data_IF_637675778315
#
_entry.id   IF_637675778315
#
_cell.length_a   1.000
_cell.length_b   1.000
_cell.length_c   1.000
_cell.angle_alpha   90.00
_cell.angle_beta   90.00
_cell.angle_gamma   90.00
#
_symmetry.space_group_name_H-M   'P 1'
#
loop_
_entity.id
_entity.type
_entity.pdbx_description
1 polymer ?
#
# COMPACT_ATOMS: atom_id res chain seq x y z
N UNK A 1 21.22 -5.06 20.66
CA UNK A 1 20.07 -4.01 21.52
C UNK A 1 19.86 -3.66 20.06
N UNK A 2 18.40 -3.24 20.25
CA UNK A 2 17.53 -2.95 19.39
C UNK A 2 17.19 -1.46 19.38
N UNK A 3 18.02 -0.87 18.85
CA UNK A 3 18.01 0.66 18.26
C UNK A 3 17.06 1.09 17.88
N UNK A 4 15.80 1.49 18.97
CA UNK A 4 15.11 2.50 18.83
C UNK A 4 15.31 3.95 18.14
N UNK A 5 14.50 3.44 16.36
CA UNK A 5 15.10 4.79 15.34
C UNK A 5 14.46 5.48 14.90
N UNK A 6 12.85 5.29 15.01
CA UNK A 6 11.43 6.05 14.37
C UNK A 6 10.92 6.69 15.50
N UNK A 7 10.40 7.76 15.50
CA UNK A 7 9.84 8.69 16.24
C UNK A 7 8.16 8.42 16.02
N UNK A 8 7.30 8.74 16.39
CA UNK A 8 5.62 8.70 16.20
C UNK A 8 5.04 9.69 15.14
N UNK A 9 6.11 10.61 14.50
CA UNK A 9 5.93 11.66 13.56
C UNK A 9 6.42 10.63 12.65
N UNK A 10 7.38 10.10 12.46
CA UNK A 10 7.99 9.14 11.23
C UNK A 10 7.27 7.98 10.88
N UNK A 11 6.65 7.20 11.95
CA UNK A 11 5.90 6.20 12.14
C UNK A 11 4.63 6.81 11.38
N UNK A 12 3.75 8.05 11.50
CA UNK A 12 2.97 8.35 10.71
C UNK A 12 3.24 8.56 9.06
N UNK A 13 4.33 9.72 8.81
CA UNK A 13 5.06 9.73 7.78
C UNK A 13 5.08 7.76 6.74
N UNK A 14 5.58 7.39 7.60
CA UNK A 14 5.54 6.06 6.93
C UNK A 14 4.31 5.37 6.32
N UNK A 15 3.36 5.35 7.20
CA UNK A 15 1.79 4.81 6.98
C UNK A 15 1.65 5.61 5.85
N UNK A 16 1.41 7.12 6.00
CA UNK A 16 1.04 8.50 5.02
C UNK A 16 1.73 8.56 3.71
N UNK A 17 2.84 8.11 3.99
CA UNK A 17 3.77 8.00 2.70
C UNK A 17 4.35 6.97 1.98
N UNK A 18 3.58 5.80 2.21
CA UNK A 18 3.27 4.35 1.80
C UNK A 18 1.97 4.65 0.98
N UNK A 19 1.32 4.76 1.98
CA UNK A 19 -0.12 4.70 1.20
C UNK A 19 -0.83 5.69 0.05
N UNK A 20 -0.71 7.19 0.68
CA UNK A 20 -0.23 8.18 -0.35
C UNK A 20 0.59 8.02 -1.39
N UNK A 21 0.31 7.11 -2.62
CA UNK A 21 1.02 6.91 -3.59
C UNK A 21 1.07 7.18 -4.96
N UNK A 22 1.20 6.93 -5.85
CA UNK A 22 0.69 7.10 -6.86
C UNK A 22 -0.85 6.76 -7.37
N UNK A 23 -1.25 5.87 -6.23
CA UNK A 23 -2.65 5.82 -6.30
C UNK A 23 -3.71 6.66 -6.33
N UNK A 24 -3.78 7.89 -5.63
CA UNK A 24 -4.62 8.60 -5.49
C UNK A 24 -4.64 9.14 -6.84
N UNK A 25 -3.48 9.79 -7.85
CA UNK A 25 -3.31 10.33 -9.02
C UNK A 25 -3.35 9.56 -9.92
N UNK A 26 -3.67 8.57 -10.17
CA UNK A 26 -3.74 7.45 -11.29
C UNK A 26 -5.15 6.83 -10.83
N UNK A 27 -6.10 6.83 -10.04
CA UNK A 27 -7.10 5.83 -9.74
C UNK A 27 -8.36 7.08 -10.08
N UNK A 28 -8.04 8.20 -9.81
CA UNK A 28 -9.14 9.54 -9.49
C UNK A 28 -10.37 9.06 -10.63
N UNK A 29 -9.63 9.07 -11.77
CA UNK A 29 -10.56 8.77 -13.11
C UNK A 29 -11.33 7.71 -13.30
N UNK A 30 -10.46 6.45 -13.16
CA UNK A 30 -11.42 5.02 -12.97
C UNK A 30 -12.37 5.51 -12.23
N UNK A 31 -12.42 6.11 -10.86
CA UNK A 31 -13.08 5.87 -10.13
C UNK A 31 -14.67 6.30 -10.97
N UNK A 32 -14.15 8.12 -11.45
CA UNK A 32 -14.87 8.49 -12.32
C UNK A 32 -15.71 7.80 -13.29
N UNK A 33 -15.09 6.95 -14.22
CA UNK A 33 -15.77 6.16 -15.23
C UNK A 33 -16.93 5.10 -14.51
N UNK A 34 -16.33 4.49 -13.42
CA UNK A 34 -17.40 3.50 -12.88
C UNK A 34 -18.48 4.03 -12.15
N UNK A 35 -18.46 5.65 -11.32
CA UNK A 35 -19.49 6.46 -11.11
C UNK A 35 -20.45 7.29 -12.17
N UNK A 36 -20.11 6.81 -13.64
CA UNK A 36 -20.50 7.73 -14.54
C UNK A 36 -20.50 9.65 -14.45
N UNK A 37 -19.17 9.76 -13.72
CA UNK A 37 -18.85 11.20 -13.71
C UNK A 37 -19.64 12.06 -12.37
N UNK A 38 -20.53 11.12 -11.69
CA UNK A 38 -21.15 11.26 -10.33
C UNK A 38 -19.85 11.25 -9.30
N UNK A 39 -19.65 12.71 -8.85
CA UNK A 39 -18.49 12.60 -7.71
C UNK A 39 -19.06 12.42 -6.50
N UNK A 40 -20.55 12.64 -5.94
CA UNK A 40 -20.73 12.00 -4.55
C UNK A 40 -20.30 10.94 -4.37
N UNK A 41 -21.13 9.89 -5.62
CA UNK A 41 -20.88 8.41 -5.95
C UNK A 41 -19.15 8.13 -5.50
N UNK A 42 -18.30 8.45 -5.87
CA UNK A 42 -16.98 8.57 -6.03
C UNK A 42 -16.37 8.95 -4.53
N UNK A 43 -16.82 10.08 -3.87
CA UNK A 43 -16.52 10.20 -2.31
C UNK A 43 -16.83 9.00 -1.48
N UNK A 44 -18.36 8.20 -1.87
CA UNK A 44 -18.89 7.40 -1.37
C UNK A 44 -18.30 5.64 -1.50
N UNK A 45 -17.00 5.64 -2.71
CA UNK A 45 -16.38 4.47 -2.88
C UNK A 45 -15.31 4.80 -2.02
N UNK A 46 -14.86 6.17 -2.21
CA UNK A 46 -13.54 6.52 -0.92
C UNK A 46 -13.64 6.41 0.75
N UNK A 47 -14.97 6.67 1.19
CA UNK A 47 -15.21 6.11 2.45
C UNK A 47 -15.54 4.91 2.55
N UNK A 48 -16.15 3.98 1.37
CA UNK A 48 -16.10 2.59 1.80
C UNK A 48 -14.66 1.85 2.06
N UNK A 49 -13.90 2.27 1.17
CA UNK A 49 -12.42 1.70 0.90
C UNK A 49 -12.22 1.98 2.27
N UNK A 50 -11.42 3.35 2.69
CA UNK A 50 -11.54 3.78 4.11
C UNK A 50 -11.84 3.06 5.18
N UNK A 51 -12.98 3.04 5.37
CA UNK A 51 -14.18 2.30 6.40
C UNK A 51 -13.28 1.09 6.89
N UNK A 52 -13.04 0.29 5.88
CA UNK A 52 -11.97 -1.28 5.65
C UNK A 52 -10.92 -0.99 6.83
N UNK A 53 -9.98 -0.02 6.13
CA UNK A 53 -8.82 -0.06 6.60
C UNK A 53 -8.84 0.78 8.09
N UNK A 54 -9.64 1.85 8.27
CA UNK A 54 -9.69 2.85 9.44
C UNK A 54 -10.32 1.77 10.19
N UNK A 55 -11.02 0.51 10.29
CA UNK A 55 -11.55 -0.51 11.60
C UNK A 55 -10.37 -1.45 11.25
N UNK A 56 -9.92 -1.59 10.19
CA UNK A 56 -8.54 -2.83 9.97
C UNK A 56 -7.77 -2.81 10.73
N UNK A 57 -7.43 -1.10 10.62
CA UNK A 57 -6.02 -0.52 11.35
C UNK A 57 -6.42 -0.42 12.91
N UNK A 58 -7.15 -0.06 13.22
CA UNK A 58 -7.92 -0.72 14.90
C UNK A 58 -7.93 -1.49 15.49
N UNK A 59 -8.21 -2.21 14.53
CA UNK A 59 -8.11 -3.82 15.00
C UNK A 59 -6.84 -4.72 15.37
N UNK A 60 -5.90 -4.18 14.18
CA UNK A 60 -4.68 -4.61 14.02
C UNK A 60 -3.36 -3.71 15.39
N UNK A 61 -4.22 -2.87 15.57
CA UNK A 61 -3.81 -1.65 16.99
C UNK A 61 -3.57 -2.24 17.78
N UNK A 62 -4.69 -3.37 18.38
CA UNK A 62 -4.85 -4.25 19.59
C UNK A 62 -3.72 -5.27 19.60
N UNK A 63 -3.48 -5.79 18.43
CA UNK A 63 -2.22 -6.83 18.85
C UNK A 63 -0.67 -6.26 18.38
N UNK A 64 -0.61 -4.90 18.01
CA UNK A 64 0.47 -3.96 17.90
C UNK A 64 0.72 -3.79 19.39
N UNK A 65 0.02 -3.24 19.54
CA UNK A 65 0.21 -2.78 21.38
C UNK A 65 0.60 -4.17 22.31
N UNK A 66 0.41 -4.98 22.00
CA UNK A 66 0.98 -6.44 22.78
C UNK A 66 2.26 -6.84 22.61
N UNK A 67 3.32 -6.37 21.65
CA UNK A 67 4.40 -6.56 21.00
C UNK A 67 5.16 -5.56 20.20
N UNK A 68 6.27 -5.73 20.57
CA UNK A 68 7.50 -4.83 19.77
C UNK A 68 8.36 -6.20 19.35
N UNK A 69 8.15 -7.21 18.95
CA UNK A 69 9.22 -8.00 17.93
C UNK A 69 8.84 -7.91 16.89
N UNK A 70 10.17 -8.10 16.36
CA UNK A 70 10.31 -8.29 14.73
C UNK A 70 9.50 -9.20 14.24
N UNK A 71 9.14 -8.44 12.89
CA UNK A 71 8.47 -8.94 11.87
C UNK A 71 6.75 -8.47 11.50
N UNK A 72 6.13 -7.91 12.79
CA UNK A 72 4.56 -7.24 12.01
C UNK A 72 3.67 -7.99 12.36
N UNK A 73 3.27 -8.24 11.00
CA UNK A 73 2.08 -9.45 10.68
C UNK A 73 2.72 -10.93 10.44
N UNK A 74 3.74 -11.21 10.76
CA UNK A 74 4.44 -12.52 10.90
C UNK A 74 4.71 -12.87 12.35
N UNK A 75 4.78 -12.00 13.30
CA UNK A 75 4.68 -11.91 14.67
C UNK A 75 3.58 -12.14 15.42
N UNK A 76 2.07 -11.43 14.55
CA UNK A 76 0.98 -11.49 15.00
C UNK A 76 0.53 -12.70 14.70
N UNK A 77 0.81 -13.71 13.63
CA UNK A 77 0.19 -15.02 12.93
C UNK A 77 0.67 -15.64 13.81
N UNK A 78 2.55 -15.65 14.40
CA UNK A 78 2.95 -16.76 15.31
C UNK A 78 2.22 -16.78 16.52
N UNK A 79 2.01 -15.36 17.32
CA UNK A 79 1.58 -15.14 18.69
C UNK A 79 0.00 -15.41 18.88
N UNK A 80 -0.32 -14.98 17.70
CA UNK A 80 -2.69 -15.76 17.61
C UNK A 80 -3.08 -16.43 17.50
N UNK A 81 -2.24 -17.24 16.16
CA UNK A 81 -2.72 -18.09 15.57
C UNK A 81 -1.51 -19.38 16.40
N UNK A 82 -0.84 -19.34 15.58
CA UNK A 82 0.40 -20.52 15.00
C UNK A 82 1.43 -20.07 14.59
N UNK A 83 2.62 -21.25 14.40
CA UNK A 83 3.42 -20.78 13.28
C UNK A 83 4.08 -21.37 12.10
N UNK A 84 2.91 -22.26 12.43
CA UNK A 84 2.32 -22.76 10.39
C UNK A 84 1.93 -21.21 10.14
N UNK A 85 0.92 -20.83 10.39
CA UNK A 85 0.34 -19.69 9.72
C UNK A 85 0.99 -18.28 9.84
N UNK A 86 1.88 -17.76 10.56
CA UNK A 86 3.41 -16.81 10.18
C UNK A 86 3.70 -17.73 9.45
N UNK A 87 4.51 -18.87 8.86
CA UNK A 87 5.21 -19.02 7.86
C UNK A 87 4.31 -19.01 6.54
N UNK A 88 3.42 -19.13 6.37
CA UNK A 88 2.73 -19.50 5.40
C UNK A 88 2.48 -18.22 4.99
N UNK A 89 2.00 -16.73 5.53
CA UNK A 89 1.79 -15.60 5.24
C UNK A 89 3.10 -15.20 5.59
N UNK A 90 4.14 -15.25 6.27
CA UNK A 90 5.06 -13.99 5.41
C UNK A 90 5.91 -14.63 4.30
N UNK A 91 5.77 -16.08 4.19
CA UNK A 91 6.33 -16.35 2.22
C UNK A 91 5.82 -15.81 1.53
N UNK A 92 4.05 -15.67 1.43
CA UNK A 92 3.08 -14.89 1.01
C UNK A 92 3.64 -13.14 1.27
N UNK A 93 3.61 -12.87 2.16
CA UNK A 93 4.02 -11.30 2.08
C UNK A 93 5.64 -10.89 1.00
N UNK A 94 6.77 -12.07 2.07
CA UNK A 94 8.00 -12.28 0.72
C UNK A 94 8.26 -12.25 -0.51
N UNK A 95 7.53 -13.12 -0.92
CA UNK A 95 7.41 -13.55 -2.16
C UNK A 95 6.47 -13.42 -3.21
N UNK A 96 5.15 -12.49 -2.93
CA UNK A 96 4.12 -11.43 -3.71
C UNK A 96 4.03 -10.36 -3.20
N UNK A 97 3.41 -10.30 -1.95
CA UNK A 97 2.65 -8.89 -1.87
C UNK A 97 3.91 -7.68 -1.69
N UNK A 98 5.05 -7.79 -0.88
CA UNK A 98 5.60 -6.70 -1.10
C UNK A 98 6.30 -6.27 -2.50
N UNK A 99 7.22 -8.05 -3.24
CA UNK A 99 7.81 -7.10 -4.29
C UNK A 99 6.81 -6.72 -5.75
N UNK A 100 5.51 -7.11 -5.82
CA UNK A 100 4.70 -7.05 -6.82
C UNK A 100 3.78 -5.55 -6.22
N UNK A 101 3.87 -4.99 -5.54
CA UNK A 101 3.54 -3.52 -5.04
C UNK A 101 4.76 -2.29 -5.36
N UNK A 102 5.77 -3.15 -4.92
CA UNK A 102 7.26 -2.59 -5.18
C UNK A 102 7.75 -2.23 -6.99
N UNK A 103 7.08 -3.29 -7.44
CA UNK A 103 7.40 -2.93 -9.10
C UNK A 103 6.70 -2.89 -9.36
N UNK A 104 5.49 -2.73 -9.19
CA UNK A 104 4.14 -1.50 -10.01
C UNK A 104 4.56 0.15 -9.77
N UNK A 105 4.74 0.17 -7.83
CA UNK A 105 5.17 1.74 -8.05
C UNK A 105 6.26 2.07 -8.60
N UNK A 106 7.05 1.47 -8.86
CA UNK A 106 8.70 1.19 -9.67
C UNK A 106 8.53 1.99 -11.08
N UNK A 107 7.60 0.95 -11.43
CA UNK A 107 6.87 1.14 -12.65
C UNK A 107 6.28 2.14 -13.01
N UNK A 108 5.26 2.57 -12.10
CA UNK A 108 4.84 3.99 -12.42
C UNK A 108 5.61 5.06 -12.21
N UNK A 109 6.94 4.93 -11.41
CA UNK A 109 8.04 6.38 -11.08
C UNK A 109 8.61 6.58 -12.29
N UNK A 110 9.02 5.18 -12.95
CA UNK A 110 9.23 5.48 -14.94
C UNK A 110 7.95 6.50 -15.62
N UNK A 111 7.17 6.14 -15.67
CA UNK A 111 5.91 6.57 -16.52
C UNK A 111 6.44 8.38 -16.19
N UNK A 112 6.03 8.57 -14.68
CA UNK A 112 5.78 9.93 -14.71
C UNK A 112 7.54 10.93 -14.75
N UNK A 113 8.59 10.28 -14.50
CA UNK A 113 10.03 10.43 -15.22
C UNK A 113 9.71 10.79 -16.68
N UNK A 114 9.63 10.04 -17.40
CA UNK A 114 9.80 10.36 -18.62
C UNK A 114 8.68 11.21 -19.06
N UNK A 115 7.56 10.92 -18.61
CA UNK A 115 6.72 12.53 -18.58
C UNK A 115 7.68 13.74 -18.42
N UNK A 116 7.76 13.82 -16.77
CA UNK A 116 8.68 14.93 -16.49
C UNK A 116 9.73 15.57 -17.29
N UNK A 117 10.42 14.75 -17.80
CA UNK A 117 11.57 14.88 -18.71
C UNK A 117 11.55 14.72 -20.39
N UNK A 118 9.98 14.66 -20.86
CA UNK A 118 9.62 14.54 -21.77
C UNK A 118 10.40 13.29 -23.25
N UNK A 119 10.79 12.48 -22.42
CA UNK A 119 11.18 11.56 -23.23
C UNK A 119 10.23 10.43 -23.69
N UNK A 120 10.69 9.52 -24.90
CA UNK A 120 9.60 8.78 -25.47
C UNK A 120 9.09 7.78 -24.06
N UNK A 121 8.03 7.79 -23.89
CA UNK A 121 7.40 6.78 -23.23
C UNK A 121 7.16 5.35 -23.63
N UNK A 122 8.17 4.61 -23.85
CA UNK A 122 8.08 3.34 -24.19
C UNK A 122 7.83 2.20 -23.12
N UNK A 123 7.32 0.54 -22.72
CA UNK A 123 7.44 0.12 -21.77
C UNK A 123 8.82 -0.17 -21.45
N UNK A 124 9.59 -0.75 -22.17
CA UNK A 124 10.91 -0.66 -22.16
C UNK A 124 12.20 0.15 -21.09
N UNK A 125 11.91 1.80 -21.55
CA UNK A 125 12.43 2.39 -20.97
C UNK A 125 11.64 2.81 -19.63
N UNK A 126 10.34 2.98 -19.63
CA UNK A 126 9.40 2.63 -18.29
C UNK A 126 10.00 1.92 -16.70
N UNK A 127 10.06 0.32 -17.46
CA UNK A 127 10.64 -0.41 -16.71
C UNK A 127 12.12 -0.58 -16.49
N UNK A 128 13.10 0.05 -17.37
CA UNK A 128 14.28 0.10 -17.23
C UNK A 128 14.81 1.49 -16.07
N UNK A 129 13.76 2.46 -16.52
CA UNK A 129 13.61 3.62 -14.91
C UNK A 129 13.11 2.65 -13.59
N UNK A 130 12.61 2.23 -13.98
CA UNK A 130 12.02 1.37 -12.45
C UNK A 130 12.85 0.82 -11.94
N UNK A 131 13.50 -0.44 -12.96
CA UNK A 131 14.83 -1.09 -12.24
C UNK A 131 15.18 -0.35 -11.66
N UNK A 132 16.53 0.91 -12.31
CA UNK A 132 17.08 1.75 -11.83
C UNK A 132 16.82 2.47 -10.37
N UNK A 133 15.59 2.60 -10.26
CA UNK A 133 14.67 3.17 -8.97
C UNK A 133 14.96 2.31 -7.95
N UNK A 134 14.58 1.28 -8.13
CA UNK A 134 14.75 0.10 -7.24
C UNK A 134 16.10 -0.19 -6.59
N UNK A 135 16.99 -0.30 -7.43
CA UNK A 135 18.19 -0.36 -7.52
C UNK A 135 18.69 0.62 -6.39
N UNK A 136 18.76 1.95 -6.52
CA UNK A 136 18.75 3.20 -6.03
C UNK A 136 18.56 2.92 -4.78
N UNK A 137 17.42 3.30 -4.86
CA UNK A 137 16.70 2.97 -2.85
C UNK A 137 17.09 1.75 -2.42
N UNK A 138 17.26 0.66 -2.95
CA UNK A 138 18.15 -0.17 -1.90
C UNK A 138 19.37 -0.02 -1.77
N UNK A 139 20.02 0.34 -2.42
CA UNK A 139 21.32 0.75 -2.35
C UNK A 139 21.48 1.82 -1.05
N UNK A 140 20.55 2.82 -0.83
CA UNK A 140 20.12 3.65 -0.15
C UNK A 140 19.70 3.30 1.15
N UNK A 141 18.83 2.46 0.77
CA UNK A 141 18.55 1.85 2.41
C UNK A 141 19.37 0.39 2.98
N UNK A 142 19.97 -0.21 2.41
CA UNK A 142 21.16 -1.03 2.47
C UNK A 142 22.69 -0.26 3.02
N UNK A 143 23.14 0.90 2.91
CA UNK A 143 23.79 1.68 3.38
C UNK A 143 23.16 2.31 4.47
N UNK A 144 22.56 2.89 4.65
CA UNK A 144 21.96 3.85 5.74
C UNK A 144 20.73 4.04 6.00
N UNK A 145 20.10 3.24 7.37
CA UNK A 145 18.75 3.22 7.81
C UNK A 145 17.97 4.74 8.22
N UNK A 146 19.32 5.74 8.53
CA UNK A 146 19.04 7.37 8.40
C UNK A 146 18.68 7.90 7.15
N UNK A 147 19.68 7.81 6.20
CA UNK A 147 18.84 8.45 4.98
C UNK A 147 17.62 7.93 4.91
N UNK A 148 16.96 6.61 4.71
CA UNK A 148 15.73 6.11 4.01
C UNK A 148 14.80 6.33 5.12
N UNK A 149 15.33 6.78 6.54
CA UNK A 149 14.24 7.06 7.12
C UNK A 149 14.10 8.71 6.69
N UNK A 150 15.09 9.50 6.97
CA UNK A 150 14.76 11.08 5.99
C UNK A 150 14.09 11.41 5.04
N UNK A 151 14.63 10.40 4.10
CA UNK A 151 13.97 10.25 2.64
C UNK A 151 12.27 10.18 2.67
N UNK A 152 11.67 9.40 3.45
CA UNK A 152 10.47 8.49 3.69
C UNK A 152 9.88 10.18 4.41
N UNK A 153 10.05 10.90 5.12
CA UNK A 153 9.64 11.85 5.76
C UNK A 153 9.38 13.19 4.71
N UNK A 154 10.71 13.38 4.37
CA UNK A 154 11.12 14.63 3.47
C UNK A 154 9.62 14.43 2.24
N UNK A 155 10.04 12.75 1.52
CA UNK A 155 8.92 12.61 0.63
C UNK A 155 7.50 12.93 1.06
N UNK A 156 7.27 12.41 2.30
CA UNK A 156 5.72 12.32 2.56
C UNK A 156 5.54 13.86 2.83
N UNK A 157 6.09 15.23 3.15
CA UNK A 157 5.50 15.93 3.32
C UNK A 157 5.50 17.09 1.99
N UNK A 158 6.63 16.34 1.11
CA UNK A 158 6.68 16.63 0.02
C UNK A 158 5.24 16.39 -1.18
N UNK A 159 4.68 15.07 -1.12
CA UNK A 159 3.84 15.00 -1.88
C UNK A 159 2.36 15.25 -1.26
N UNK A 160 2.15 15.34 -0.36
CA UNK A 160 0.85 16.32 0.33
C UNK A 160 0.79 17.60 -0.51
N UNK A 161 2.33 18.80 -1.07
CA UNK A 161 1.54 19.50 -1.35
C UNK A 161 0.80 19.84 -2.92
N UNK A 162 1.38 18.42 -4.09
CA UNK A 162 0.17 18.79 -5.06
C UNK A 162 -1.33 18.80 -4.85
N UNK A 163 -0.89 17.41 -3.84
CA UNK A 163 -2.43 16.97 -3.39
C UNK A 163 -3.38 18.25 -2.79
N UNK A 164 -2.37 18.95 -1.29
CA UNK A 164 -3.19 20.36 -1.33
C UNK A 164 -3.43 21.43 -2.20
N UNK A 165 -2.62 21.83 -3.22
CA UNK A 165 -3.03 22.69 -4.21
C UNK A 165 -4.03 22.47 -5.49
N UNK A 166 -4.31 21.15 -5.76
CA UNK A 166 -5.44 20.65 -6.34
C UNK A 166 -7.12 20.83 -5.99
N UNK A 167 -6.80 20.03 -4.23
CA UNK A 167 -7.89 20.36 -3.72
C UNK A 167 -8.27 21.92 -3.43
N UNK A 168 -7.29 22.84 -2.86
CA UNK A 168 -7.63 24.25 -3.08
C UNK A 168 -8.34 24.86 -4.13
N UNK A 169 -7.77 24.42 -5.41
CA UNK A 169 -8.18 25.33 -7.00
C UNK A 169 -9.24 24.40 -7.35
N UNK A 170 -9.79 23.21 -6.60
CA UNK A 170 -11.15 22.55 -6.92
C UNK A 170 -11.99 23.64 -6.11
N UNK A 171 -11.87 23.38 -4.62
CA UNK A 171 -12.77 24.28 -4.16
C UNK A 171 -12.97 25.98 -4.20
N UNK A 172 -11.84 26.99 -4.96
CA UNK A 172 -11.93 28.08 -5.23
C UNK A 172 -12.59 28.35 -6.33
N UNK A 173 -12.05 27.43 -7.73
CA UNK A 173 -12.47 27.21 -9.00
C UNK A 173 -13.55 26.79 -9.49
N UNK A 174 -13.56 25.38 -8.41
CA UNK A 174 -14.23 24.56 -9.11
C UNK A 174 -16.09 24.35 -9.25
N UNK A 175 -16.28 24.98 -8.19
CA UNK A 175 -17.62 25.52 -7.62
C UNK A 175 -18.63 24.46 -7.24
N UNK A 176 -17.70 23.30 -5.75
CA UNK A 176 -18.40 22.11 -5.79
C UNK A 176 -19.55 21.68 -5.75
N UNK A 177 -19.93 22.79 -5.06
CA UNK A 177 -21.37 22.76 -4.19
C UNK A 177 -22.73 22.85 -5.20
N UNK A 178 -22.78 23.49 -6.16
CA UNK A 178 -24.12 23.24 -6.89
C UNK A 178 -23.59 21.93 -7.90
N UNK A 179 -22.38 21.34 -7.85
CA UNK A 179 -21.96 20.11 -8.55
C UNK A 179 -21.94 18.84 -7.97
N UNK A 180 -22.31 18.98 -6.55
CA UNK A 180 -22.23 18.24 -5.62
C UNK A 180 -23.87 17.98 -5.42
N UNK A 181 -25.20 19.07 -5.51
CA UNK A 181 -26.09 18.81 -5.39
C UNK A 181 -26.86 18.23 -6.48
N UNK A 182 -26.55 18.52 -8.07
CA UNK A 182 -26.85 18.20 -8.79
C UNK A 182 -26.86 16.34 -8.92
N UNK A 183 -25.05 16.00 -8.60
CA UNK A 183 -24.90 14.56 -8.29
C UNK A 183 -25.84 13.54 -7.40
N UNK A 184 -26.42 14.27 -6.40
CA UNK A 184 -27.77 14.18 -5.26
C UNK A 184 -28.94 13.50 -6.13
N UNK A 185 -29.23 14.23 -7.01
CA UNK A 185 -29.90 14.26 -8.19
C UNK A 185 -30.08 13.10 -9.41
N UNK A 186 -28.68 13.01 -9.71
CA UNK A 186 -28.22 12.11 -10.64
C UNK A 186 -27.72 10.67 -10.50
N UNK A 187 -27.41 10.89 -8.84
CA UNK A 187 -27.32 9.18 -8.46
C UNK A 187 -27.88 8.01 -8.78
N UNK A 188 -29.06 7.94 -8.52
CA UNK A 188 -30.25 7.31 -8.81
C UNK A 188 -29.78 6.45 -9.98
N UNK A 189 -29.51 6.78 -10.77
CA UNK A 189 -29.67 6.57 -12.12
C UNK A 189 -28.07 5.95 -12.54
N UNK A 190 -27.36 5.63 -11.60
CA UNK A 190 -25.73 5.15 -12.11
C UNK A 190 -25.88 3.85 -11.61
N UNK A 191 -27.18 3.64 -11.36
CA UNK A 191 -26.80 1.66 -11.01
C UNK A 191 -26.28 1.20 -9.72
N UNK A 192 -25.25 -0.30 -10.10
CA UNK A 192 -24.33 -0.55 -9.07
C UNK A 192 -23.53 -0.34 -9.36
N UNK A 193 -23.16 -0.02 -11.06
CA UNK A 193 -21.88 0.17 -11.77
C UNK A 193 -20.59 0.62 -10.75
N UNK A 194 -21.00 1.71 -9.56
CA UNK A 194 -20.03 2.26 -8.77
C UNK A 194 -19.08 1.18 -8.10
N UNK A 195 -19.58 -0.15 -7.60
CA UNK A 195 -19.31 -1.05 -6.94
C UNK A 195 -18.10 -1.47 -7.61
N UNK A 196 -17.83 -1.67 -8.57
CA UNK A 196 -16.42 -1.93 -9.14
C UNK A 196 -15.37 -1.20 -8.94
N UNK A 197 -15.70 0.25 -9.15
CA UNK A 197 -14.47 1.21 -8.60
C UNK A 197 -14.08 0.66 -7.19
N UNK A 198 -14.40 -0.25 -5.97
CA UNK A 198 -13.97 -0.51 -4.80
C UNK A 198 -12.65 -1.45 -5.51
N UNK A 199 -12.42 -2.15 -6.08
CA UNK A 199 -11.27 -2.79 -6.74
C UNK A 199 -10.17 -2.07 -6.97
N UNK A 200 -10.23 -1.18 -7.72
CA UNK A 200 -9.00 -0.07 -8.27
C UNK A 200 -8.81 1.22 -6.86
N UNK A 201 -9.68 1.21 -6.34
CA UNK A 201 -9.40 2.33 -4.98
C UNK A 201 -8.71 1.62 -3.78
N UNK A 202 -8.70 0.03 -3.53
CA UNK A 202 -8.23 -0.26 -2.41
C UNK A 202 -7.22 -0.39 -2.88
N UNK A 203 -6.27 -0.61 -4.11
CA UNK A 203 -4.65 -0.26 -4.24
C UNK A 203 -4.30 0.86 -3.35
N UNK A 204 -5.06 2.07 -3.90
CA UNK A 204 -4.71 3.44 -3.23
C UNK A 204 -4.86 3.84 -1.91
N UNK A 205 -5.11 2.54 -1.10
CA UNK A 205 -5.16 3.00 -0.14
C UNK A 205 -4.63 1.91 0.94
N UNK A 206 -3.89 0.67 -0.14
CA UNK A 206 -2.99 -0.03 0.19
C UNK A 206 -1.77 0.57 0.96
N UNK A 207 -0.79 -0.51 1.79
CA UNK A 207 0.26 -0.53 2.72
C UNK A 207 0.25 -0.22 3.79
N UNK A 208 -0.67 0.27 4.14
CA UNK A 208 -0.50 0.81 5.57
C UNK A 208 -0.45 -0.38 7.20
N UNK A 209 -0.31 -1.57 6.80
CA UNK A 209 0.28 -2.69 7.43
C UNK A 209 1.66 -2.83 7.63
N UNK A 210 2.54 -1.60 6.24
CA UNK A 210 3.96 -2.33 5.87
C UNK A 210 4.64 -1.46 7.46
N UNK A 211 4.49 -0.59 8.12
CA UNK A 211 4.69 -0.01 9.17
C UNK A 211 5.30 -1.23 10.56
N UNK A 212 3.93 -2.16 10.24
CA UNK A 212 4.19 -2.88 11.76
C UNK A 212 5.48 -3.78 11.34
N UNK A 213 6.65 -4.33 10.09
CA UNK A 213 7.29 -4.87 10.03
C UNK A 213 8.40 -4.05 10.78
N UNK A 214 8.17 -2.68 11.19
CA UNK A 214 9.30 -1.90 11.31
C UNK A 214 9.09 -1.51 13.04
N UNK A 215 7.87 -2.51 13.23
CA UNK A 215 7.82 -2.83 15.17
C UNK A 215 8.73 -2.16 15.85
N UNK A 216 9.70 -3.51 16.08
CA UNK A 216 10.44 -3.51 16.71
C UNK A 216 11.77 -2.08 16.76
N UNK A 217 11.68 -1.03 15.37
CA UNK A 217 12.70 -0.22 15.74
C UNK A 217 11.95 1.11 15.50
N UNK A 218 10.53 1.06 16.79
CA UNK A 218 9.94 2.50 16.24
C UNK A 218 10.38 2.79 18.07
N UNK A 219 10.74 3.83 18.64
CA UNK A 219 10.48 4.65 20.27
C UNK A 219 9.08 4.25 20.94
N UNK A 220 8.99 3.53 21.75
CA UNK A 220 7.73 3.23 22.40
C UNK A 220 6.68 2.83 21.64
N UNK A 221 7.12 1.42 20.64
CA UNK A 221 5.86 0.84 19.90
C UNK A 221 4.98 0.35 20.20
N UNK A 222 4.48 -0.09 21.73
CA UNK A 222 3.31 -0.37 22.01
C UNK A 222 2.44 0.95 22.24
N UNK A 223 2.96 2.04 22.18
CA UNK A 223 2.23 2.92 21.78
C UNK A 223 2.03 3.44 20.74
N UNK A 224 2.97 3.94 20.21
CA UNK A 224 3.54 4.89 18.71
C UNK A 224 2.96 4.22 17.37
N UNK A 225 3.25 3.21 17.79
CA UNK A 225 2.58 1.96 16.23
C UNK A 225 1.07 2.11 16.34
N UNK A 226 0.31 1.55 17.28
CA UNK A 226 -0.68 1.66 17.59
C UNK A 226 -1.51 3.43 17.31
N UNK A 227 -1.13 4.10 17.77
CA UNK A 227 -1.38 5.64 17.10
C UNK A 227 -1.07 5.94 16.03
N UNK A 228 -0.30 5.77 15.73
CA UNK A 228 -0.17 6.11 14.27
C UNK A 228 -0.76 5.14 13.14
N UNK A 229 -1.09 3.84 13.26
CA UNK A 229 -2.35 3.17 12.77
C UNK A 229 -3.81 3.42 12.68
N UNK A 230 -3.93 4.38 13.89
CA UNK A 230 -5.34 4.74 14.21
C UNK A 230 -5.39 6.46 13.51
N UNK A 231 -4.37 6.69 13.84
CA UNK A 231 -4.37 8.62 12.95
C UNK A 231 -4.54 8.30 11.68
N UNK A 232 -3.49 7.78 11.03
CA UNK A 232 -2.92 8.05 9.55
C UNK A 232 -4.13 7.71 8.42
N UNK A 233 -4.78 6.36 8.44
CA UNK A 233 -5.84 6.24 7.56
C UNK A 233 -7.02 7.31 7.62
N UNK A 234 -7.27 8.14 8.61
CA UNK A 234 -8.25 9.33 9.00
C UNK A 234 -7.60 10.13 8.08
N UNK A 235 -6.38 10.93 7.95
CA UNK A 235 -5.40 11.43 7.40
C UNK A 235 -5.66 11.35 6.23
N UNK A 236 -5.57 9.91 5.73
CA UNK A 236 -5.77 9.69 4.02
C UNK A 236 -6.52 10.10 3.67
N UNK A 237 -7.98 9.88 4.29
CA UNK A 237 -8.82 9.34 3.73
C UNK A 237 -9.45 11.32 3.42
N UNK A 238 -9.67 11.84 4.07
CA UNK A 238 -9.43 13.44 4.43
C UNK A 238 -8.94 13.84 3.23
N UNK A 239 -7.54 13.55 3.21
CA UNK A 239 -6.96 13.97 1.65
C UNK A 239 -7.26 14.22 0.42
N UNK A 240 -7.70 12.47 0.16
CA UNK A 240 -8.05 11.44 -0.88
C UNK A 240 -8.96 12.17 -0.85
N UNK A 241 -10.17 12.82 -0.69
CA UNK A 241 -11.83 12.81 -0.35
C UNK A 241 -11.51 14.69 -0.81
N UNK A 242 -10.47 15.01 -0.54
CA UNK A 242 -10.74 16.49 -0.47
C UNK A 242 -9.79 16.72 -2.16
N UNK A 243 -8.88 16.17 -2.37
CA UNK A 243 -8.18 15.82 -3.45
C UNK A 243 -8.77 15.29 -4.92
N UNK A 244 -9.72 14.47 -4.39
CA UNK A 244 -10.54 13.82 -5.78
C UNK A 244 -11.53 14.78 -5.84
N UNK A 245 -12.40 15.19 -4.95
CA UNK A 245 -13.96 16.27 -5.40
C UNK A 245 -12.80 17.84 -5.93
N UNK A 246 -11.22 18.49 -5.20
CA UNK A 246 -11.22 19.20 -5.94
C UNK A 246 -10.52 18.98 -7.51
N UNK A 247 -9.70 17.99 -7.72
CA UNK A 247 -9.64 17.81 -9.45
C UNK A 247 -10.88 17.52 -10.39
N UNK A 248 -11.70 16.99 -9.78
CA UNK A 248 -13.41 16.53 -10.63
C UNK A 248 -13.82 17.86 -10.49
N UNK A 249 -14.12 18.75 -9.77
CA UNK A 249 -14.61 20.03 -10.24
C UNK A 249 -14.16 20.88 -10.59
N UNK A 250 -12.53 21.15 -10.68
CA UNK A 250 -11.65 21.67 -11.48
C UNK A 250 -11.35 21.43 -12.57
N UNK A 251 -11.28 20.58 -13.03
CA UNK A 251 -10.93 20.04 -14.33
C UNK A 251 -12.69 19.87 -15.01
N UNK A 252 -13.69 19.20 -14.26
CA UNK A 252 -14.90 18.81 -14.59
C UNK A 252 -15.01 17.01 -14.93
N UNK A 253 -15.60 16.26 -14.48
CA UNK A 253 -15.68 14.83 -14.37
C UNK A 253 -15.38 14.25 -15.68
N UNK A 254 -16.06 14.62 -16.60
CA UNK A 254 -15.68 14.12 -18.28
C UNK A 254 -14.60 14.06 -18.55
N UNK A 255 -13.96 15.37 -18.64
CA UNK A 255 -12.58 15.64 -18.61
C UNK A 255 -11.41 15.15 -18.07
N UNK A 256 -11.84 14.98 -16.44
CA UNK A 256 -10.94 13.53 -15.88
C UNK A 256 -10.66 12.33 -16.28
N UNK A 257 -12.37 11.82 -16.87
CA UNK A 257 -12.51 10.63 -17.17
C UNK A 257 -11.71 10.36 -18.71
N UNK A 258 -11.47 11.39 -19.45
CA UNK A 258 -11.71 11.12 -21.00
C UNK A 258 -9.60 11.75 -21.34
N UNK A 259 -9.44 12.10 -19.98
CA UNK A 259 -7.62 12.62 -20.00
C UNK A 259 -7.09 11.41 -19.60
N UNK A 260 -7.69 10.35 -18.79
CA UNK A 260 -6.71 8.89 -17.95
C UNK A 260 -5.57 10.18 -17.05
N UNK A 261 -4.42 9.43 -17.14
CA UNK A 261 -3.23 9.58 -15.90
C UNK A 261 -3.14 11.33 -16.16
N UNK A 262 -2.94 11.55 -17.14
CA UNK A 262 -2.80 13.55 -17.47
C UNK A 262 -3.39 13.76 -17.02
N UNK A 263 -4.80 13.77 -16.58
CA UNK A 263 -5.74 14.91 -16.04
C UNK A 263 -4.79 15.40 -14.75
N UNK A 264 -3.55 15.30 -14.50
CA UNK A 264 -2.89 15.68 -13.09
C UNK A 264 -2.08 17.02 -13.52
N UNK A 265 -1.72 16.53 -14.69
CA UNK A 265 -0.61 17.40 -15.81
C UNK A 265 -1.44 18.89 -16.34
N UNK A 266 -2.43 18.11 -16.76
CA UNK A 266 -4.00 19.00 -17.05
C UNK A 266 -3.62 20.57 -15.90
N UNK A 267 -3.97 19.86 -14.97
CA UNK A 267 -4.66 20.58 -13.86
C UNK A 267 -3.46 21.54 -13.12
N UNK A 268 -2.19 21.25 -13.49
CA UNK A 268 -1.45 22.04 -13.08
C UNK A 268 -1.12 22.51 -14.66
N UNK A 269 -0.85 22.41 -15.77
CA UNK A 269 -0.79 23.75 -16.54
C UNK A 269 -2.05 24.67 -16.46
N UNK A 270 -3.29 24.51 -16.34
CA UNK A 270 -4.19 25.29 -16.27
C UNK A 270 -3.79 26.29 -15.11
N UNK A 271 -3.00 25.82 -14.01
CA UNK A 271 -3.12 26.72 -12.24
C UNK A 271 -1.88 27.27 -12.73
N UNK A 272 -0.84 27.19 -13.71
CA UNK A 272 0.86 27.42 -13.17
C UNK A 272 1.54 27.51 -14.34
N UNK A 273 0.71 27.44 -15.60
CA UNK A 273 1.55 26.83 -16.83
C UNK A 273 2.27 26.28 -16.77
N UNK A 274 3.58 25.59 -17.90
CA UNK A 274 4.57 24.77 -18.20
C UNK A 274 5.19 24.68 -17.20
N UNK A 275 5.77 25.86 -16.53
CA UNK A 275 6.90 25.65 -15.49
C UNK A 275 6.07 24.89 -14.29
N UNK A 276 4.86 25.73 -14.16
CA UNK A 276 4.22 24.86 -12.47
C UNK A 276 3.89 23.37 -12.93
N UNK A 277 3.29 22.70 -13.97
CA UNK A 277 2.99 22.26 -14.14
C UNK A 277 4.75 20.73 -13.99
N UNK A 278 5.44 20.89 -14.56
CA UNK A 278 6.63 20.28 -14.40
C UNK A 278 7.19 20.30 -12.73
N UNK A 279 6.80 21.78 -12.06
CA UNK A 279 7.09 21.42 -10.76
C UNK A 279 6.27 20.83 -9.86
N UNK A 280 5.06 20.10 -10.08
CA UNK A 280 3.71 19.24 -9.81
C UNK A 280 4.17 18.18 -9.77
N UNK A 281 4.97 17.90 -11.34
CA UNK A 281 5.18 16.43 -11.83
C UNK A 281 6.52 16.28 -11.64
N UNK A 282 7.50 16.65 -10.61
CA UNK A 282 8.59 17.00 -9.97
C UNK A 282 8.30 16.21 -8.49
N UNK A 283 7.26 16.55 -8.01
CA UNK A 283 6.79 16.68 -6.52
C UNK A 283 5.81 15.19 -6.67
N UNK A 284 5.18 15.04 -7.51
CA UNK A 284 4.83 13.48 -7.71
C UNK A 284 5.73 12.68 -8.21
N UNK A 285 6.78 12.59 -8.72
CA UNK A 285 7.58 11.56 -8.87
C UNK A 285 8.50 11.42 -7.72
N UNK A 286 8.67 12.35 -6.50
CA UNK A 286 9.41 12.64 -5.35
C UNK A 286 7.96 11.75 -4.53
N UNK A 287 6.79 11.90 -4.68
CA UNK A 287 6.02 10.86 -3.95
C UNK A 287 5.65 9.26 -4.14
N UNK A 288 5.90 8.93 -5.55
CA UNK A 288 6.13 7.71 -6.24
C UNK A 288 7.74 7.06 -5.50
N UNK A 289 8.55 7.91 -5.68
CA UNK A 289 9.88 7.51 -4.78
C UNK A 289 9.76 7.03 -3.67
N UNK A 290 9.10 7.96 -2.61
CA UNK A 290 8.86 7.94 -1.26
C UNK A 290 7.90 6.79 -1.09
N UNK A 291 7.12 6.36 -1.81
CA UNK A 291 6.25 4.92 -1.58
C UNK A 291 7.33 3.36 -2.04
N UNK A 292 7.99 4.05 -3.09
CA UNK A 292 8.89 2.68 -3.44
C UNK A 292 9.73 2.31 -2.10
N UNK A 293 10.43 3.71 -1.59
CA UNK A 293 10.94 3.42 -0.42
C UNK A 293 10.65 3.20 0.83
N UNK A 294 9.14 3.29 0.99
CA UNK A 294 8.59 2.88 2.20
C UNK A 294 8.61 1.04 2.19
N UNK A 295 7.89 0.94 0.92
CA UNK A 295 8.01 -0.55 1.00
C UNK A 295 8.66 -1.48 0.66
N UNK A 296 9.94 -0.98 0.08
CA UNK A 296 11.60 -1.52 0.40
C UNK A 296 12.01 -1.44 2.16
N UNK A 297 12.13 -0.47 2.79
CA UNK A 297 12.11 -0.54 3.91
C UNK A 297 11.37 -1.54 4.81
N UNK A 298 9.79 -1.60 4.75
CA UNK A 298 9.29 -2.98 5.10
C UNK A 298 9.95 -4.34 4.37
N UNK A 299 9.99 -4.32 2.67
CA UNK A 299 10.73 -5.69 2.59
C UNK A 299 11.80 -6.50 3.08
N UNK A 300 12.94 -5.65 3.61
CA UNK A 300 13.71 -5.99 3.69
C UNK A 300 14.11 -6.57 4.96
N UNK A 301 13.28 -6.82 5.93
CA UNK A 301 12.84 -7.01 6.95
C UNK A 301 12.44 -8.50 6.89
N UNK A 302 11.74 -8.73 6.03
CA UNK A 302 10.79 -10.32 5.46
C UNK A 302 11.77 -11.22 5.69
N UNK A 303 12.53 -11.60 5.02
CA UNK A 303 13.55 -12.41 4.92
C UNK A 303 14.12 -12.92 6.18
N UNK A 304 14.40 -12.00 6.97
CA UNK A 304 15.60 -11.43 8.36
C UNK A 304 14.39 -12.12 9.42
N UNK A 305 13.02 -11.57 9.03
CA UNK A 305 11.71 -12.09 10.56
C UNK A 305 11.85 -13.14 10.29
N UNK A 306 11.58 -14.01 9.33
CA UNK A 306 11.06 -15.50 8.51
C UNK A 306 12.64 -16.37 9.16
N UNK A 307 13.41 -15.49 9.29
CA UNK A 307 14.42 -16.51 9.34
C UNK A 307 15.29 -16.76 10.77
N UNK A 308 14.94 -15.59 11.72
CA UNK A 308 14.93 -16.11 13.38
C UNK A 308 14.23 -16.70 13.62
N UNK A 309 13.25 -17.33 13.17
CA UNK A 309 12.48 -18.24 13.46
C UNK A 309 12.45 -19.51 12.91
N UNK A 310 13.50 -19.73 11.97
CA UNK A 310 13.70 -20.74 11.19
C UNK A 310 12.62 -21.05 9.89
N UNK A 311 12.00 -20.33 9.68
CA UNK A 311 10.74 -20.40 8.72
C UNK A 311 11.27 -19.95 6.98
N UNK A 312 12.44 -19.46 6.95
CA UNK A 312 12.66 -19.55 5.96
C UNK A 312 14.50 -19.99 5.44
N UNK A 313 14.50 -20.37 4.17
CA UNK A 313 15.43 -22.08 3.55
C UNK A 313 17.15 -20.98 3.94
N UNK A 314 17.42 -21.97 4.64
CA UNK A 314 18.92 -20.94 4.60
C UNK A 314 19.06 -20.15 5.77
N UNK A 315 18.19 -20.09 6.72
CA UNK A 315 18.02 -19.31 8.45
C UNK A 315 19.30 -18.39 8.18
N UNK A 316 20.16 -19.22 8.54
CA UNK A 316 21.40 -18.67 8.89
C UNK A 316 22.38 -18.04 8.63
N UNK A 317 21.99 -17.83 6.96
CA UNK A 317 22.74 -16.76 6.16
C UNK A 317 21.78 -15.07 6.23
N UNK A 318 20.55 -14.95 6.98
CA UNK A 318 20.00 -13.60 7.22
C UNK A 318 19.64 -13.05 8.60
N UNK A 319 20.43 -14.22 9.20
CA UNK A 319 19.76 -13.91 10.63
C UNK A 319 20.68 -12.63 11.31
N UNK A 320 21.61 -12.12 10.36
CA UNK A 320 22.74 -10.94 10.83
C UNK A 320 22.13 -9.76 10.24
N UNK A 321 22.23 -8.95 11.15
CA UNK A 321 22.10 -7.40 10.86
C UNK A 321 23.73 -7.14 11.41
N UNK A 322 24.00 -5.57 9.84
CA UNK A 322 25.32 -5.45 10.01
C UNK A 322 25.38 -4.05 11.00
N UNK A 323 26.59 -4.66 11.76
CA UNK A 323 27.26 -3.18 12.97
C UNK A 323 27.54 -2.53 11.97
N UNK A 324 27.98 -1.99 10.96
CA UNK A 324 28.36 -0.83 10.48
C UNK A 324 26.92 0.00 9.83
N UNK A 325 26.41 -0.84 9.44
CA UNK A 325 24.55 -0.03 8.41
C UNK A 325 23.42 0.04 9.09
N UNK A 326 23.69 -1.08 10.63
CA UNK A 326 22.65 -1.62 11.21
C UNK A 326 21.13 -2.06 10.85
N UNK A 327 21.48 -2.77 9.53
CA UNK A 327 20.32 -3.32 8.53
C UNK A 327 20.73 -4.82 8.40
N UNK A 328 19.51 -5.42 7.88
CA UNK A 328 19.90 -6.87 7.65
C UNK A 328 20.13 -6.73 6.31
N UNK A 329 21.43 -6.28 5.87
CA UNK A 329 21.84 -6.61 4.55
C UNK A 329 21.40 -7.80 3.38
N UNK A 330 21.87 -9.13 3.67
CA UNK A 330 22.04 -10.41 3.38
C UNK A 330 20.43 -10.47 2.81
N UNK A 331 18.97 -10.21 4.16
CA UNK A 331 18.03 -10.40 3.82
C UNK A 331 17.65 -8.81 2.27
N UNK A 332 18.34 -7.99 2.64
CA UNK A 332 18.06 -6.50 1.37
C UNK A 332 18.27 -7.51 0.32
N UNK A 333 19.63 -7.84 0.15
CA UNK A 333 19.89 -8.63 -1.27
C UNK A 333 19.16 -9.39 -2.14
N UNK A 334 18.63 -10.17 -1.05
CA UNK A 334 17.81 -11.31 -1.91
C UNK A 334 16.44 -10.62 -2.10
N UNK A 335 15.62 -9.71 -1.02
CA UNK A 335 14.80 -8.87 -1.47
C UNK A 335 15.29 -7.96 -3.14
N UNK A 336 15.89 -7.64 -2.99
CA UNK A 336 16.07 -6.92 -4.85
C UNK A 336 16.23 -7.84 -5.47
N UNK A 337 16.55 -9.24 -5.42
CA UNK A 337 16.43 -9.89 -6.63
C UNK A 337 15.18 -10.68 -6.44
N UNK A 338 14.48 -11.17 -5.42
CA UNK A 338 13.20 -11.00 -6.16
C UNK A 338 11.81 -10.08 -6.51
N UNK A 339 12.99 -8.46 -6.36
CA UNK A 339 12.08 -7.66 -6.92
C UNK A 339 12.44 -7.34 -8.66
N UNK A 340 13.37 -7.52 -8.84
CA UNK A 340 14.22 -7.81 -10.08
C UNK A 340 13.22 -8.69 -11.34
N UNK A 341 13.46 -10.03 -10.69
CA UNK A 341 12.62 -11.01 -11.01
C UNK A 341 10.84 -10.64 -11.43
N UNK A 342 10.35 -9.80 -10.26
CA UNK A 342 8.83 -9.63 -10.17
C UNK A 342 8.51 -8.42 -11.54
N UNK A 343 9.93 -7.50 -11.37
CA UNK A 343 9.57 -6.54 -12.47
C UNK A 343 10.25 -7.16 -14.22
N UNK A 344 10.80 -7.77 -14.09
CA UNK A 344 10.82 -8.76 -15.16
C UNK A 344 9.49 -9.10 -15.54
N UNK A 345 8.30 -10.52 -14.73
CA UNK A 345 7.78 -10.95 -14.75
C UNK A 345 6.74 -9.86 -15.18
N UNK A 346 6.36 -8.55 -14.28
CA UNK A 346 5.49 -7.59 -15.06
C UNK A 346 6.53 -7.02 -16.11
N UNK A 347 6.83 -6.85 -16.78
CA UNK A 347 7.37 -5.99 -18.36
C UNK A 347 6.34 -7.35 -19.58
N UNK A 348 7.41 -8.95 -19.10
CA UNK A 348 6.46 -9.99 -19.93
C UNK A 348 4.90 -9.63 -19.59
N UNK A 349 4.11 -9.67 -18.68
CA UNK A 349 2.93 -9.56 -18.71
C UNK A 349 2.59 -8.50 -19.36
N UNK A 350 2.47 -7.19 -19.78
CA UNK A 350 2.29 -6.22 -19.70
C UNK A 350 3.15 -6.27 -21.72
N UNK A 351 4.09 -6.37 -21.70
CA UNK A 351 4.67 -6.88 -23.31
C UNK A 351 3.28 -7.72 -24.03
N UNK A 352 3.04 -8.33 -23.89
CA UNK A 352 2.30 -9.56 -24.34
C UNK A 352 1.01 -9.30 -23.88
N UNK A 353 0.36 -8.63 -23.11
CA UNK A 353 -1.11 -8.34 -22.70
C UNK A 353 -1.69 -9.76 -21.89
N UNK A 354 -1.01 -10.13 -21.07
CA UNK A 354 -0.92 -11.68 -20.35
C UNK A 354 -2.33 -11.03 -19.56
N UNK A 355 -2.20 -9.91 -18.90
CA UNK A 355 -2.73 -8.94 -17.99
C UNK A 355 -3.75 -8.23 -18.14
N UNK A 356 -4.95 -8.28 -19.19
CA UNK A 356 -5.62 -7.14 -19.84
C UNK A 356 -6.12 -6.34 -18.92
N UNK A 357 -5.97 -5.28 -18.75
CA UNK A 357 -6.51 -4.11 -18.20
C UNK A 357 -6.19 -3.91 -16.89
N UNK A 358 -5.06 -4.81 -15.94
CA UNK A 358 -4.84 -5.27 -14.39
C UNK A 358 -3.10 -5.38 -14.15
N UNK A 359 -2.90 -5.22 -13.83
CA UNK A 359 -1.00 -5.02 -13.38
C UNK A 359 -0.77 -6.52 -12.15
N UNK A 360 0.30 -6.78 -11.97
CA UNK A 360 0.62 -8.15 -11.09
C UNK A 360 0.50 -7.62 -9.90
N UNK A 361 0.39 -6.14 -9.25
CA UNK A 361 -0.68 -6.17 -7.63
C UNK A 361 -1.51 -6.40 -7.51
N UNK A 362 -2.51 -6.66 -8.42
CA UNK A 362 -3.91 -7.30 -7.86
C UNK A 362 -3.65 -8.61 -7.44
N UNK A 363 -2.59 -9.34 -8.32
CA UNK A 363 -2.02 -10.90 -8.04
C UNK A 363 -2.45 -10.77 -6.09
N UNK A 364 -1.71 -10.04 -5.60
CA UNK A 364 -1.67 -10.10 -4.24
C UNK A 364 -2.27 -8.91 -3.32
N UNK A 365 -2.96 -7.59 -3.64
CA UNK A 365 -3.68 -7.27 -2.68
C UNK A 365 -4.80 -7.76 -2.23
N UNK A 366 -5.70 -8.22 -2.94
CA UNK A 366 -7.07 -8.60 -3.01
C UNK A 366 -7.19 -9.79 -1.59
N UNK A 367 -5.75 -10.47 -1.98
CA UNK A 367 -5.42 -11.85 -1.31
C UNK A 367 -5.02 -11.93 0.07
N UNK A 368 -4.71 -10.25 0.37
CA UNK A 368 -3.59 -10.12 1.52
C UNK A 368 -5.10 -9.49 2.49
N UNK A 369 -6.26 -9.26 1.93
CA UNK A 369 -7.39 -9.03 2.82
C UNK A 369 -7.81 -9.99 3.60
N UNK A 370 -7.42 -11.72 3.17
CA UNK A 370 -8.00 -12.94 3.53
C UNK A 370 -7.04 -12.91 4.85
N UNK A 371 -5.26 -12.20 4.47
CA UNK A 371 -4.45 -12.32 5.93
C UNK A 371 -4.88 -11.59 6.76
N UNK A 372 -5.65 -9.93 6.47
CA UNK A 372 -6.42 -9.26 7.68
C UNK A 372 -7.38 -9.37 8.32
N UNK A 373 -8.27 -10.51 7.92
CA UNK A 373 -9.44 -11.38 8.45
C UNK A 373 -8.83 -12.02 9.50
N UNK A 374 -7.83 -12.88 9.06
CA UNK A 374 -7.21 -13.64 10.20
C UNK A 374 -6.93 -12.95 11.94
N UNK A 375 -5.69 -11.49 10.82
CA UNK A 375 -6.02 -10.39 12.18
C UNK A 375 -7.32 -10.37 12.84
N UNK A 376 -7.84 -10.04 12.40
CA UNK A 376 -9.60 -9.52 12.81
C UNK A 376 -10.04 -10.02 13.77
N UNK A 377 -10.09 -12.18 13.68
CA UNK A 377 -10.48 -12.64 13.86
C UNK A 377 -9.76 -12.86 15.31
N UNK A 378 -8.27 -13.15 14.94
CA UNK A 378 -7.13 -12.81 16.33
C UNK A 378 -7.83 -12.21 17.60
N UNK A 379 -7.99 -10.68 17.04
CA UNK A 379 -8.43 -9.70 18.22
C UNK A 379 -9.83 -10.31 18.67
N UNK A 380 -11.29 -10.87 17.90
CA UNK A 380 -12.19 -11.38 18.80
C UNK A 380 -12.05 -12.33 19.59
N UNK A 381 -10.95 -13.50 19.48
CA UNK A 381 -10.65 -14.43 20.39
C UNK A 381 -9.89 -13.63 21.72
N UNK A 382 -9.11 -13.04 21.19
CA UNK A 382 -7.99 -12.34 22.06
C UNK A 382 -9.44 -12.11 23.55
N UNK A 383 -10.42 -11.20 22.78
CA UNK A 383 -11.58 -10.42 23.69
C UNK A 383 -12.51 -11.45 24.58
N UNK A 384 -12.76 -12.71 23.82
CA UNK A 384 -13.09 -14.07 24.14
C UNK A 384 -12.21 -14.68 25.65
N UNK A 385 -11.50 -14.54 25.20
CA UNK A 385 -10.50 -15.10 26.63
C UNK A 385 -10.40 -13.94 27.65
N UNK A 386 -10.84 -13.19 27.94
CA UNK A 386 -10.55 -11.83 28.42
C UNK A 386 -9.73 -10.89 28.80
N UNK A 387 -9.18 -11.14 27.38
CA UNK A 387 -7.26 -9.81 27.47
C UNK A 387 -7.77 -8.87 26.57
N UNK A 388 -9.20 -8.33 25.90
CA UNK A 388 -9.29 -7.41 25.65
C UNK A 388 -10.95 -6.95 26.13
N UNK A 389 -10.73 -5.78 27.41
CA UNK A 389 -11.97 -5.99 28.33
C UNK A 389 -13.00 -4.89 27.58
N UNK A 390 -12.02 -4.33 26.30
CA UNK A 390 -13.77 -3.12 25.89
C UNK A 390 -14.27 -4.10 24.33
N UNK A 391 -15.66 -4.11 24.67
CA UNK A 391 -16.52 -4.92 24.02
C UNK A 391 -16.52 -4.58 22.45
N UNK A 392 -16.23 -2.88 22.55
CA UNK A 392 -16.17 -2.03 21.13
C UNK A 392 -15.29 -2.40 20.35
N UNK A 393 -13.63 -2.45 21.03
CA UNK A 393 -12.75 -2.58 20.36
C UNK A 393 -12.67 -4.34 19.98
N UNK A 394 -13.23 -4.87 20.65
CA UNK A 394 -12.97 -6.57 20.64
C UNK A 394 -13.74 -7.61 19.96
N UNK A 395 -14.78 -6.50 19.97
CA UNK A 395 -16.01 -7.43 18.77
C UNK A 395 -16.47 -6.43 18.01
N UNK A 396 -17.24 -4.73 18.08
CA UNK A 396 -17.72 -3.88 16.68
C UNK A 396 -16.79 -3.46 16.24
N UNK A 397 -15.20 -3.31 16.33
CA UNK A 397 -14.54 -2.86 15.54
C UNK A 397 -13.89 -4.00 14.49
N UNK A 398 -13.71 -5.09 15.16
CA UNK A 398 -13.26 -6.10 14.34
C UNK A 398 -14.34 -6.55 13.48
N UNK A 399 -15.37 -6.83 13.64
CA UNK A 399 -16.79 -7.17 12.88
C UNK A 399 -16.65 -6.51 11.92
N UNK A 400 -16.84 -4.96 11.66
CA UNK A 400 -16.52 -3.83 11.07
C UNK A 400 -15.19 -3.90 10.22
N UNK A 401 -13.91 -4.53 10.01
CA UNK A 401 -12.77 -4.77 9.55
C UNK A 401 -13.33 -6.22 8.75
N UNK A 402 -13.58 -6.95 8.61
CA UNK A 402 -13.76 -7.88 8.45
C UNK A 402 -15.23 -7.84 7.46
N UNK A 403 -15.77 -6.76 7.41
CA UNK A 403 -17.05 -6.24 6.65
C UNK A 403 -16.54 -5.92 5.30
N UNK A 404 -15.99 -4.55 5.95
CA UNK A 404 -14.54 -3.84 4.72
C UNK A 404 -14.08 -4.61 4.07
N UNK A 405 -13.14 -5.68 4.46
CA UNK A 405 -12.57 -6.40 3.70
C UNK A 405 -13.11 -7.81 2.58
N UNK A 406 -14.48 -7.92 3.07
CA UNK A 406 -15.16 -9.15 2.39
C UNK A 406 -15.70 -7.67 1.44
N UNK A 407 -16.36 -6.61 1.37
CA UNK A 407 -16.30 -5.95 0.54
C UNK A 407 -15.31 -5.48 -0.48
N UNK A 408 -13.91 -5.83 -0.06
CA UNK A 408 -12.63 -5.01 -1.34
C UNK A 408 -12.50 -6.65 -1.78
N UNK A 409 -12.65 -7.84 -1.17
CA UNK A 409 -12.70 -9.28 -1.83
C UNK A 409 -13.86 -9.48 -2.93
N UNK A 410 -15.01 -9.14 -2.34
CA UNK A 410 -16.47 -8.94 -3.80
C UNK A 410 -15.75 -7.91 -4.94
N UNK A 411 -15.04 -6.52 -4.62
CA UNK A 411 -14.43 -6.03 -5.94
C UNK A 411 -13.78 -6.45 -6.27
N UNK A 412 -12.78 -7.10 -5.84
CA UNK A 412 -11.81 -7.86 -6.51
C UNK A 412 -12.30 -9.45 -7.50
N UNK A 413 -13.11 -9.68 -7.08
CA UNK A 413 -13.38 -11.01 -7.84
C UNK A 413 -14.00 -10.54 -8.99
N UNK A 414 -14.78 -9.37 -9.10
CA UNK A 414 -15.02 -8.69 -10.32
C UNK A 414 -14.06 -9.39 -11.29
N UNK A 415 -12.85 -9.38 -10.95
CA UNK A 415 -11.67 -9.22 -12.18
C UNK A 415 -11.65 -11.11 -12.58
N UNK A 416 -11.95 -11.22 -14.13
CA UNK A 416 -12.11 -12.82 -14.63
C UNK A 416 -10.27 -13.45 -14.26
N UNK A 417 -9.48 -12.99 -14.03
CA UNK A 417 -8.44 -14.04 -13.47
C UNK A 417 -8.07 -13.87 -12.58
N UNK A 418 -9.54 -13.14 -11.44
CA UNK A 418 -9.08 -13.84 -9.62
C UNK A 418 -8.42 -15.03 -9.56
N UNK A 419 -9.63 -15.96 -10.14
CA UNK A 419 -9.17 -17.32 -9.66
C UNK A 419 -7.50 -18.25 -10.02
N UNK A 420 -7.19 -17.01 -10.89
CA UNK A 420 -5.67 -17.57 -11.19
C UNK A 420 -4.92 -17.10 -10.42
N UNK A 421 -5.23 -15.62 -9.65
CA UNK A 421 -4.67 -14.97 -8.53
C UNK A 421 -4.53 -16.13 -7.01
N UNK A 422 -6.14 -16.29 -6.79
CA UNK A 422 -6.13 -17.28 -5.95
C UNK A 422 -4.74 -18.68 -6.13
N UNK A 423 -5.57 -18.96 -6.90
CA UNK A 423 -4.49 -20.50 -7.52
C UNK A 423 -2.81 -20.23 -7.07
N UNK A 424 -2.03 -18.96 -7.95
CA UNK A 424 -0.87 -18.62 -7.39
C UNK A 424 -0.76 -18.12 -5.96
N UNK A 425 -1.15 -18.05 -5.82
CA UNK A 425 -0.87 -16.79 -4.19
C UNK A 425 -0.66 -18.32 -3.11
N UNK A 426 -2.14 -20.00 -3.36
CA UNK A 426 -2.28 -20.31 -2.53
C UNK A 426 -1.29 -21.75 -2.99
N UNK A 427 -0.38 -21.58 -3.99
CA UNK A 427 0.76 -22.30 -4.42
C UNK A 427 1.50 -22.04 -3.31
N UNK A 428 2.36 -20.98 -3.09
CA UNK A 428 3.19 -20.15 -2.21
C UNK A 428 2.72 -20.54 -1.18
N UNK A 429 1.81 -20.46 -0.57
CA UNK A 429 1.19 -20.47 0.44
C UNK A 429 1.41 -22.23 0.88
N UNK A 430 1.11 -23.06 0.27
CA UNK A 430 1.24 -24.51 0.23
C UNK A 430 2.46 -25.20 0.05
N UNK A 431 3.58 -24.12 -0.55
CA UNK A 431 4.58 -24.70 -0.35
C UNK A 431 5.62 -24.22 0.59
N UNK A 432 5.31 -23.26 1.40
CA UNK A 432 5.44 -22.59 2.80
C UNK A 432 5.09 -23.84 3.72
N UNK A 433 4.30 -24.58 3.80
CA UNK A 433 3.29 -25.03 4.79
C UNK A 433 3.76 -26.63 5.01
N UNK A 434 4.48 -27.07 3.20
CA UNK A 434 5.27 -28.08 3.24
C UNK A 434 7.01 -28.11 3.97
N UNK A 435 6.97 -26.47 3.50
CA UNK A 435 8.61 -26.46 4.14
C UNK A 435 8.43 -26.29 5.28
N UNK A 436 7.38 -26.19 6.42
CA UNK A 436 7.52 -25.32 7.52
C UNK A 436 7.46 -27.30 8.60
N UNK A 437 6.72 -27.76 8.01
CA UNK A 437 6.51 -29.03 7.86
C UNK A 437 7.35 -30.18 8.24
N UNK A 438 8.47 -30.21 6.81
CA UNK A 438 9.39 -30.68 6.32
C UNK A 438 10.80 -30.39 7.65
N UNK A 439 10.56 -28.96 7.54
CA UNK A 439 12.19 -28.36 7.97
C UNK A 439 12.31 -27.92 9.30
N UNK A 440 10.80 -27.23 10.24
CA UNK A 440 10.69 -26.59 10.90
C UNK A 440 10.50 -27.75 12.38
N UNK A 441 9.42 -28.34 11.92
CA UNK A 441 8.77 -29.35 13.11
C UNK A 441 9.83 -30.15 12.99
N UNK A 442 10.58 -30.59 12.37
CA UNK A 442 11.57 -32.09 11.94
C UNK A 442 12.76 -31.90 12.76
N UNK A 443 12.91 -30.20 13.01
CA UNK A 443 13.99 -30.47 13.53
C UNK A 443 14.53 -29.82 15.45
N UNK A 444 13.42 -29.83 15.67
CA UNK A 444 12.85 -30.30 17.09
C UNK A 444 12.85 -31.85 17.70
#
# INVERSE_FOLDING_TARGET
>A
MNQQKYSLFTTIAMIVGIVIGSGIFFKSDNVLIYTNGNILLGILVFVIAAFSIIFGSLSVSELASRTDEAGGIITYCEMFWNKSTACAYGWFQTFIYYPTITCIVAWVSGIYITMLFSIDSTLEIQVLIGIAVITIIYVINLFSYKIGGYFQNASTVIKLVPLAVIAAAGIIFGHPVPVLQNDIVTAPNAGLSWIAAIGPIAFSFDGWIVSTSVGHEIKNSKRNLPLALVISPIIILIIYVFYFVGISTFLGADRVMNMGDAHVNEAALRLFGNMGAKLILTFIVISVLGTVNGVIIGMIRMPYSLSIRSMFPGSNKFIGISDKYNVPVESGVMTYIINIIWMTIHYVTQKFNLLPNSDVSEISIVLNYIGFILMYVAVINLTRKGEIKNKIKGYIVPVLAITGSLFILYGGMQNPLFKYYVLFCMTIIAIALVYYNKYVINKK
#
